data_IF_284112483193
#
_entry.id   IF_284112483193
#
_cell.length_a   1.000
_cell.length_b   1.000
_cell.length_c   1.000
_cell.angle_alpha   90.00
_cell.angle_beta   90.00
_cell.angle_gamma   90.00
#
_symmetry.space_group_name_H-M   'P 1'
#
loop_
_entity.id
_entity.type
_entity.pdbx_description
1 polymer ?
#
# COMPACT_ATOMS: atom_id res chain seq x y z
N UNK A 1 -30.70 -2.43 8.09
CA UNK A 1 -29.22 -1.95 8.81
C UNK A 1 -28.80 -2.82 9.16
N UNK A 2 -27.31 -2.74 8.68
CA UNK A 2 -26.24 -3.53 8.60
C UNK A 2 -25.53 -2.83 10.07
N UNK A 3 -26.04 -3.93 11.34
CA UNK A 3 -24.88 -3.47 12.43
C UNK A 3 -23.62 -4.13 12.52
N UNK A 4 -22.84 -3.37 12.41
CA UNK A 4 -21.24 -3.69 12.93
C UNK A 4 -21.20 -3.76 14.51
N UNK A 5 -21.41 -5.19 15.13
CA UNK A 5 -21.51 -5.14 17.03
C UNK A 5 -19.90 -4.92 17.59
N UNK A 6 -18.53 -5.36 16.46
CA UNK A 6 -17.38 -5.40 16.64
C UNK A 6 -16.65 -4.36 16.58
N UNK A 7 -16.19 -3.93 17.46
CA UNK A 7 -14.61 -2.76 16.82
C UNK A 7 -13.34 -3.42 16.92
N UNK A 8 -12.68 -3.07 15.88
CA UNK A 8 -11.40 -3.49 15.54
C UNK A 8 -10.40 -2.08 15.68
N UNK A 9 -9.38 -2.29 16.14
CA UNK A 9 -8.05 -1.05 16.90
C UNK A 9 -7.08 -1.52 16.62
N UNK A 10 -6.17 -1.13 16.29
CA UNK A 10 -4.62 -0.72 16.01
C UNK A 10 -4.04 -1.16 17.40
N UNK A 11 -2.70 -1.41 17.56
CA UNK A 11 -2.45 -2.10 18.70
C UNK A 11 -2.25 -0.60 20.08
N UNK A 12 -2.19 0.42 19.14
CA UNK A 12 -1.93 1.86 19.97
C UNK A 12 -3.46 2.08 20.71
N UNK A 13 -4.31 0.83 20.25
CA UNK A 13 -5.92 1.22 20.74
C UNK A 13 -6.67 2.32 19.81
N UNK A 14 -6.10 2.85 18.45
CA UNK A 14 -6.97 3.38 18.13
C UNK A 14 -7.67 3.00 17.10
N UNK A 15 -9.55 2.92 16.42
CA UNK A 15 -9.99 2.36 16.25
C UNK A 15 -9.72 2.36 14.39
N UNK A 16 -10.13 1.47 14.03
CA UNK A 16 -9.79 1.71 12.27
C UNK A 16 -11.51 2.19 12.07
N UNK A 17 -12.42 1.86 12.87
CA UNK A 17 -14.09 2.11 12.29
C UNK A 17 -13.82 3.54 11.51
N UNK A 18 -14.25 4.13 10.10
CA UNK A 18 -13.98 5.23 9.49
C UNK A 18 -13.04 5.94 9.30
N UNK A 19 -11.82 5.91 9.35
CA UNK A 19 -10.38 5.76 9.83
C UNK A 19 -9.51 5.21 8.88
N UNK A 20 -9.30 4.11 8.96
CA UNK A 20 -9.14 3.31 8.02
C UNK A 20 -7.55 2.79 8.52
N UNK A 21 -6.47 3.10 7.70
CA UNK A 21 -4.93 2.74 7.54
C UNK A 21 -3.90 3.07 6.91
N UNK A 22 -3.31 4.06 7.42
CA UNK A 22 -2.35 5.32 6.95
C UNK A 22 -1.30 3.97 6.19
N UNK A 23 -1.13 3.95 4.96
CA UNK A 23 0.10 3.65 4.31
C UNK A 23 1.82 3.98 4.68
N UNK A 24 2.79 3.65 4.90
CA UNK A 24 3.62 3.83 4.81
C UNK A 24 4.39 4.01 3.34
N UNK A 25 4.21 3.57 2.81
CA UNK A 25 4.09 4.24 1.15
C UNK A 25 2.85 4.03 0.55
N UNK A 26 2.20 5.52 -0.25
CA UNK A 26 1.39 5.66 -0.66
C UNK A 26 1.91 5.83 -2.25
N UNK A 27 1.14 4.42 -3.17
CA UNK A 27 0.84 4.36 -4.84
C UNK A 27 -0.82 4.72 -5.15
N UNK A 28 -0.63 5.40 -6.37
CA UNK A 28 -1.74 5.75 -6.40
C UNK A 28 -1.68 4.99 -8.12
N UNK A 29 -2.48 4.69 -8.23
CA UNK A 29 -2.99 4.03 -9.66
C UNK A 29 -4.59 4.62 -10.08
N UNK A 30 -3.95 5.64 -11.24
CA UNK A 30 -5.31 6.27 -12.06
C UNK A 30 -5.47 5.68 -13.53
N UNK A 31 -6.77 5.11 -13.53
CA UNK A 31 -6.78 4.44 -14.45
C UNK A 31 -7.17 6.07 -15.83
N UNK A 32 -6.26 5.94 -16.37
CA UNK A 32 -6.52 7.31 -17.65
C UNK A 32 -7.17 6.90 -18.44
N UNK A 33 -8.80 7.05 -18.76
CA UNK A 33 -9.88 6.71 -19.83
C UNK A 33 -8.96 7.28 -21.14
N UNK A 34 -8.86 6.66 -22.03
CA UNK A 34 -8.44 7.17 -23.55
C UNK A 34 -9.56 6.65 -24.48
N UNK A 35 -10.18 7.50 -24.61
CA UNK A 35 -11.21 6.94 -25.78
C UNK A 35 -12.12 5.95 -25.98
N UNK A 36 -12.51 5.12 -24.40
CA UNK A 36 -13.16 4.39 -24.14
C UNK A 36 -12.10 2.68 -24.41
N UNK A 37 -11.11 3.09 -24.12
CA UNK A 37 -10.46 1.63 -24.27
C UNK A 37 -9.10 1.83 -23.51
N UNK A 38 -9.32 0.46 -22.28
CA UNK A 38 -8.13 0.56 -21.53
C UNK A 38 -6.95 0.27 -21.92
N UNK A 39 -5.95 0.20 -21.68
CA UNK A 39 -4.35 0.24 -22.41
C UNK A 39 -4.48 -1.49 -21.88
N UNK A 40 -3.99 -2.06 -22.95
CA UNK A 40 -4.05 -3.46 -22.41
C UNK A 40 -2.68 -3.53 -22.66
N UNK A 41 -1.93 -3.58 -21.21
CA UNK A 41 -0.27 -3.75 -21.00
C UNK A 41 -0.56 -2.48 -19.08
N UNK A 42 -1.31 -2.36 -18.61
CA UNK A 42 -0.82 -1.39 -17.24
C UNK A 42 0.30 -2.21 -16.55
N UNK A 43 1.10 -1.72 -16.60
CA UNK A 43 2.21 -1.54 -15.44
C UNK A 43 1.73 -1.64 -14.04
N UNK A 44 1.93 -2.61 -13.45
CA UNK A 44 1.36 -2.97 -12.42
C UNK A 44 2.42 -1.90 -11.24
N UNK A 45 1.64 -1.01 -10.84
CA UNK A 45 2.20 0.30 -10.11
C UNK A 45 2.46 -0.49 -8.83
N UNK A 46 1.66 -0.97 -8.20
CA UNK A 46 0.92 -1.75 -6.58
C UNK A 46 2.56 -2.43 -6.55
N UNK A 47 3.01 -3.18 -7.29
CA UNK A 47 4.11 -4.92 -7.75
C UNK A 47 5.21 -4.24 -7.81
N UNK A 48 5.44 -2.88 -8.89
CA UNK A 48 6.75 -2.58 -9.33
C UNK A 48 7.32 -1.57 -8.10
N UNK A 49 6.44 -0.42 -7.24
CA UNK A 49 6.79 -0.18 -6.28
C UNK A 49 7.30 -1.30 -4.91
N UNK A 50 6.36 -1.85 -4.97
CA UNK A 50 6.49 -3.13 -3.49
C UNK A 50 8.46 -3.32 -3.98
N UNK A 51 8.47 -3.84 -5.15
CA UNK A 51 9.74 -4.57 -6.02
C UNK A 51 10.75 -3.87 -5.47
N UNK A 52 10.87 -2.42 -5.85
CA UNK A 52 11.81 -0.96 -5.42
C UNK A 52 11.69 -1.01 -4.10
N UNK A 53 10.84 -1.09 -3.10
CA UNK A 53 11.04 -0.93 -1.77
C UNK A 53 11.69 -1.66 -0.90
N UNK A 54 11.54 -2.76 -1.39
CA UNK A 54 11.81 -4.64 -0.81
C UNK A 54 13.70 -4.21 -1.41
N UNK A 55 14.03 -4.19 -2.66
CA UNK A 55 15.36 -3.72 -2.64
C UNK A 55 16.16 -2.81 -2.40
N UNK A 56 15.91 -1.81 -1.80
CA UNK A 56 16.14 -0.55 -0.58
C UNK A 56 16.27 -1.21 0.35
N UNK A 57 14.93 -1.60 1.40
CA UNK A 57 15.15 -2.11 2.37
C UNK A 57 16.25 -3.14 2.88
N UNK A 58 16.82 -4.23 1.80
CA UNK A 58 17.20 -4.96 2.01
C UNK A 58 18.77 -4.94 2.28
N UNK A 59 19.13 -3.27 0.69
CA UNK A 59 20.48 -2.87 0.95
C UNK A 59 20.61 -2.31 1.96
N UNK A 60 19.60 -1.75 2.99
CA UNK A 60 20.07 -0.85 3.86
C UNK A 60 20.43 -1.84 5.20
N UNK A 61 19.99 -2.90 5.25
CA UNK A 61 19.69 -3.82 6.24
C UNK A 61 21.29 -4.26 6.39
N UNK A 62 21.53 -4.74 4.91
CA UNK A 62 23.08 -5.31 4.91
C UNK A 62 24.14 -4.02 5.12
N UNK A 63 23.95 -3.40 4.70
CA UNK A 63 25.22 -2.19 5.30
C UNK A 63 24.97 -1.99 6.86
N UNK A 64 24.36 -2.00 7.46
CA UNK A 64 23.71 -1.95 8.93
C UNK A 64 24.39 -3.22 9.88
N UNK A 65 24.70 -3.87 8.98
CA UNK A 65 25.01 -5.42 9.70
C UNK A 65 26.70 -5.30 9.28
N UNK A 66 27.60 -4.98 8.67
CA UNK A 66 28.59 -4.76 8.42
C UNK A 66 29.33 -3.49 9.48
N UNK A 67 29.29 -3.12 10.09
CA UNK A 67 29.38 -1.86 11.02
C UNK A 67 29.46 -2.85 12.71
#
# INVERSE_FOLDING_TARGET
>A
MRLTTAKFFSPNGRPFSLVGVEPDIRVQQTAKPIDGSLPMGEDDAILSTALQYTRQSLTRARTSAQR
#
